data_IF_851599113068
#
_entry.id   IF_851599113068
#
_cell.length_a   1.000
_cell.length_b   1.000
_cell.length_c   1.000
_cell.angle_alpha   90.00
_cell.angle_beta   90.00
_cell.angle_gamma   90.00
#
_symmetry.space_group_name_H-M   'P 1'
#
loop_
_entity.id
_entity.type
_entity.pdbx_description
1 polymer ?
#
# COMPACT_ATOMS: atom_id res chain seq x y z
N UNK A 1 -49.86 -29.84 -31.72
CA UNK A 1 -48.45 -30.51 -31.21
C UNK A 1 -47.38 -29.20 -31.87
N UNK A 2 -46.69 -28.61 -30.91
CA UNK A 2 -45.31 -28.53 -31.16
C UNK A 2 -45.07 -27.57 -29.81
N UNK A 3 -44.32 -28.03 -29.30
CA UNK A 3 -43.90 -27.43 -27.67
C UNK A 3 -43.04 -25.99 -28.59
N UNK A 4 -43.56 -25.48 -27.68
CA UNK A 4 -42.68 -24.32 -27.81
C UNK A 4 -42.02 -24.25 -26.37
N UNK A 5 -41.09 -24.65 -26.34
CA UNK A 5 -39.87 -25.47 -25.70
C UNK A 5 -39.94 -24.36 -24.62
N UNK A 6 -40.29 -23.93 -23.13
CA UNK A 6 -39.20 -23.65 -22.38
C UNK A 6 -37.87 -23.39 -22.24
N UNK A 7 -37.22 -23.24 -23.04
CA UNK A 7 -35.89 -22.85 -22.90
C UNK A 7 -35.43 -21.72 -22.20
N UNK A 8 -34.87 -22.50 -20.99
CA UNK A 8 -33.87 -22.16 -20.09
C UNK A 8 -33.67 -20.27 -19.24
N UNK A 9 -34.43 -20.84 -18.51
CA UNK A 9 -34.80 -19.38 -17.35
C UNK A 9 -33.49 -20.46 -16.50
N UNK A 10 -32.74 -21.24 -16.61
CA UNK A 10 -31.56 -21.55 -15.42
C UNK A 10 -30.48 -21.64 -15.82
N UNK A 11 -29.90 -21.02 -16.64
CA UNK A 11 -28.77 -20.38 -17.22
C UNK A 11 -28.54 -19.23 -16.89
N UNK A 12 -29.54 -18.24 -15.94
CA UNK A 12 -29.23 -16.60 -15.30
C UNK A 12 -28.62 -17.38 -14.34
N UNK A 13 -28.63 -18.39 -13.42
CA UNK A 13 -28.11 -18.34 -12.08
C UNK A 13 -26.65 -18.73 -11.68
N UNK A 14 -25.79 -19.21 -13.08
CA UNK A 14 -24.19 -19.59 -12.51
C UNK A 14 -23.38 -18.37 -13.35
N UNK A 15 -23.96 -17.29 -14.28
CA UNK A 15 -22.86 -16.22 -14.14
C UNK A 15 -22.61 -15.07 -13.48
N UNK A 16 -22.43 -15.13 -11.99
CA UNK A 16 -22.21 -14.40 -11.18
C UNK A 16 -21.43 -14.57 -10.34
N UNK A 17 -20.43 -15.70 -10.56
CA UNK A 17 -19.32 -15.74 -9.43
C UNK A 17 -18.23 -16.43 -10.50
N UNK A 18 -17.65 -15.60 -11.67
CA UNK A 18 -16.65 -15.61 -11.65
C UNK A 18 -15.95 -14.23 -11.64
N UNK A 19 -16.19 -13.74 -10.93
CA UNK A 19 -15.00 -12.13 -10.78
C UNK A 19 -14.64 -12.33 -9.11
N UNK A 20 -14.13 -12.70 -8.38
CA UNK A 20 -13.24 -13.17 -7.22
C UNK A 20 -12.29 -12.87 -7.81
N UNK A 21 -11.94 -11.94 -8.69
CA UNK A 21 -10.51 -11.22 -8.63
C UNK A 21 -9.22 -11.71 -7.64
N UNK A 22 -8.00 -12.30 -7.58
CA UNK A 22 -7.50 -12.31 -6.91
C UNK A 22 -6.73 -11.51 -6.78
N UNK A 23 -7.17 -10.17 -6.64
CA UNK A 23 -6.76 -8.53 -6.80
C UNK A 23 -6.19 -8.22 -5.97
N UNK A 24 -6.37 -8.81 -4.59
CA UNK A 24 -6.36 -8.08 -2.68
C UNK A 24 -4.19 -7.99 -2.91
N UNK A 25 -4.42 -9.59 -3.13
CA UNK A 25 -2.20 -9.79 -2.99
C UNK A 25 -1.70 -8.58 -3.38
N UNK A 26 -2.39 -7.85 -4.60
CA UNK A 26 -0.71 -7.18 -5.42
C UNK A 26 -1.51 -5.78 -5.21
N UNK A 27 -2.10 -5.46 -4.12
CA UNK A 27 -2.68 -3.89 -3.91
C UNK A 27 -2.56 -4.12 -2.57
N UNK A 28 -1.87 -4.86 -1.53
CA UNK A 28 -1.31 -4.28 -0.54
C UNK A 28 0.11 -4.15 -1.22
N UNK A 29 0.88 -4.65 -1.64
CA UNK A 29 2.24 -4.40 -1.86
C UNK A 29 2.31 -3.33 -2.73
N UNK A 30 1.93 -2.81 -3.32
CA UNK A 30 1.56 -1.65 -4.04
C UNK A 30 1.14 -0.76 -3.30
N UNK A 31 0.61 -0.49 -2.04
CA UNK A 31 0.38 0.73 -1.03
C UNK A 31 2.07 0.67 -0.04
N UNK A 32 2.44 -1.07 0.05
CA UNK A 32 3.68 -0.74 1.01
C UNK A 32 4.80 0.26 0.29
N UNK A 33 4.68 -0.40 -1.29
CA UNK A 33 5.49 0.14 -2.14
C UNK A 33 5.59 2.20 -2.27
N UNK A 34 4.31 2.08 -2.62
CA UNK A 34 4.01 3.81 -2.78
C UNK A 34 4.29 4.98 -1.31
N UNK A 35 4.06 3.51 -0.13
CA UNK A 35 4.77 4.28 0.82
C UNK A 35 5.96 4.51 1.12
N UNK A 36 6.93 3.41 0.56
CA UNK A 36 8.35 3.47 0.83
C UNK A 36 8.90 4.89 -0.05
N UNK A 37 8.25 4.85 -1.75
CA UNK A 37 8.59 6.29 -2.58
C UNK A 37 8.00 7.54 -1.70
N UNK A 38 6.77 7.66 -1.18
CA UNK A 38 6.68 8.48 -0.31
C UNK A 38 8.27 9.00 0.86
N UNK A 39 7.78 8.23 1.67
CA UNK A 39 9.08 8.17 2.57
C UNK A 39 10.20 8.89 1.73
N UNK A 40 11.03 8.23 0.97
CA UNK A 40 11.91 8.90 -0.03
C UNK A 40 11.93 9.66 -0.45
N UNK A 41 10.60 10.32 -0.98
CA UNK A 41 10.10 11.68 -1.58
C UNK A 41 10.42 12.95 -0.25
N UNK A 42 10.22 12.54 0.68
CA UNK A 42 10.39 13.35 2.31
C UNK A 42 11.53 13.59 2.70
N UNK A 43 12.58 12.45 2.21
CA UNK A 43 13.84 12.51 2.45
C UNK A 43 14.69 13.52 2.08
N UNK A 44 14.67 13.29 0.88
CA UNK A 44 15.23 14.06 -0.35
C UNK A 44 14.33 15.83 -0.22
N UNK A 45 13.49 15.87 -0.17
CA UNK A 45 12.96 17.35 0.15
C UNK A 45 13.63 17.69 1.62
N UNK A 46 13.53 17.05 2.41
CA UNK A 46 14.15 17.05 3.69
C UNK A 46 15.73 17.64 3.44
N UNK A 47 16.45 16.94 2.99
CA UNK A 47 17.78 17.14 2.27
C UNK A 47 17.61 18.46 1.90
N UNK A 48 17.46 18.71 1.06
CA UNK A 48 17.14 19.54 0.20
C UNK A 48 16.69 20.84 0.82
N UNK A 49 15.93 21.02 2.10
CA UNK A 49 15.85 22.51 3.06
C UNK A 49 16.82 22.41 3.89
N UNK A 50 17.46 21.51 4.54
CA UNK A 50 18.73 21.51 5.03
C UNK A 50 19.82 22.21 4.15
N UNK A 51 20.11 21.84 3.07
CA UNK A 51 21.05 22.19 2.19
C UNK A 51 20.77 24.26 1.58
N UNK A 52 19.30 24.24 1.49
CA UNK A 52 18.91 25.62 1.21
C UNK A 52 18.69 26.58 2.52
N UNK A 53 18.93 25.57 3.67
CA UNK A 53 18.96 26.46 5.44
C UNK A 53 20.46 26.30 5.22
N UNK A 54 21.73 25.74 4.99
CA UNK A 54 23.17 26.12 5.10
C UNK A 54 23.31 27.28 3.92
N UNK A 55 22.46 27.70 3.07
CA UNK A 55 22.67 28.85 2.26
C UNK A 55 21.82 30.08 2.19
N UNK A 56 21.39 30.13 3.37
CA UNK A 56 20.88 31.29 3.56
C UNK A 56 19.98 31.86 3.40
N UNK A 57 18.86 30.33 2.81
CA UNK A 57 17.75 30.80 2.42
C UNK A 57 16.29 29.38 1.80
N UNK A 58 16.88 29.12 3.27
CA UNK A 58 15.19 28.16 4.17
C UNK A 58 15.09 28.84 5.44
N UNK A 59 14.37 28.57 6.03
CA UNK A 59 13.67 28.76 7.56
C UNK A 59 14.18 27.28 7.98
N UNK A 60 14.99 27.43 9.67
CA UNK A 60 15.26 26.22 10.31
C UNK A 60 13.03 26.10 10.27
N UNK A 61 12.72 26.32 10.70
CA UNK A 61 11.00 25.97 11.05
C UNK A 61 10.63 25.23 9.90
N UNK A 62 10.90 25.59 8.84
CA UNK A 62 10.26 24.26 7.86
C UNK A 62 11.15 23.28 7.78
N UNK A 63 12.76 23.47 7.78
CA UNK A 63 13.63 22.27 7.57
C UNK A 63 13.54 21.05 8.91
N UNK A 64 13.29 21.88 9.86
CA UNK A 64 12.65 20.86 11.47
C UNK A 64 11.41 20.35 10.69
N UNK A 65 10.76 21.02 10.52
CA UNK A 65 9.42 20.26 10.09
C UNK A 65 9.22 19.02 9.28
N UNK A 66 9.90 19.46 8.12
CA UNK A 66 10.49 18.25 7.01
C UNK A 66 11.20 16.99 7.52
N UNK A 67 11.94 17.43 8.52
CA UNK A 67 13.05 16.12 9.11
C UNK A 67 11.96 15.30 10.02
N UNK A 68 10.81 16.24 11.11
CA UNK A 68 10.06 15.65 11.49
C UNK A 68 9.06 14.60 10.91
N UNK A 69 8.40 14.91 9.46
CA UNK A 69 7.80 14.83 8.91
C UNK A 69 8.58 13.07 8.39
N UNK A 70 9.64 12.80 7.89
CA UNK A 70 10.58 11.71 7.67
C UNK A 70 10.47 10.84 8.63
N UNK A 71 10.96 11.53 9.61
CA UNK A 71 11.02 10.67 10.98
C UNK A 71 9.82 9.85 11.47
N UNK A 72 9.13 10.48 11.55
CA UNK A 72 7.67 10.08 11.68
C UNK A 72 6.99 8.57 10.97
N UNK A 73 7.33 9.42 9.22
CA UNK A 73 6.36 8.31 8.19
C UNK A 73 7.86 7.03 8.20
N UNK A 74 8.97 7.16 8.43
CA UNK A 74 10.04 5.92 8.67
C UNK A 74 9.51 5.43 9.82
N UNK A 75 9.64 5.77 10.70
CA UNK A 75 9.19 4.90 12.09
C UNK A 75 7.80 4.13 12.26
N UNK A 76 6.64 4.79 11.17
CA UNK A 76 5.50 3.96 11.00
C UNK A 76 5.71 3.11 9.77
N UNK A 77 6.87 3.13 8.96
CA UNK A 77 7.26 2.42 7.75
C UNK A 77 7.96 0.96 8.18
N UNK A 78 8.71 1.43 9.55
CA UNK A 78 9.55 -0.16 9.95
C UNK A 78 8.65 -0.68 11.00
N UNK A 79 7.55 -0.05 11.34
CA UNK A 79 6.64 -0.60 11.74
C UNK A 79 5.31 -1.74 11.26
N UNK A 80 5.35 -1.02 10.02
CA UNK A 80 4.56 -1.90 8.88
C UNK A 80 5.87 -2.88 8.22
N UNK A 81 7.16 -2.87 7.94
CA UNK A 81 7.86 -3.54 7.68
C UNK A 81 7.48 -4.83 8.88
N UNK A 82 7.73 -4.41 10.01
CA UNK A 82 7.56 -5.37 11.49
C UNK A 82 7.20 -6.13 11.37
N UNK A 83 5.68 -5.76 11.28
CA UNK A 83 4.79 -6.42 11.45
C UNK A 83 3.73 -7.42 10.06
N UNK A 84 4.47 -7.15 8.64
CA UNK A 84 4.24 -8.22 7.67
C UNK A 84 5.48 -9.38 7.94
N UNK A 85 6.34 -8.83 8.64
CA UNK A 85 7.35 -10.30 8.70
C UNK A 85 7.05 -10.71 9.73
N UNK A 86 6.38 -9.95 11.11
CA UNK A 86 6.08 -10.84 11.72
C UNK A 86 4.37 -12.02 11.04
N UNK A 87 3.32 -11.27 10.62
CA UNK A 87 2.60 -11.78 9.72
C UNK A 87 2.94 -13.13 8.71
N UNK A 88 3.91 -13.17 8.17
CA UNK A 88 4.58 -13.78 7.02
C UNK A 88 5.59 -15.50 8.56
N UNK A 89 5.93 -14.81 9.00
CA UNK A 89 6.42 -15.72 10.36
C UNK A 89 5.23 -16.91 10.92
N UNK A 90 4.36 -16.13 11.46
CA UNK A 90 2.76 -16.32 11.59
C UNK A 90 2.05 -17.45 10.75
N UNK A 91 2.37 -17.72 9.52
CA UNK A 91 1.50 -18.00 8.43
C UNK A 91 2.57 -19.24 8.59
N UNK A 92 3.62 -19.26 8.16
CA UNK A 92 4.78 -20.07 8.69
C UNK A 92 4.33 -21.18 9.27
N UNK A 93 4.01 -21.03 10.91
CA UNK A 93 4.04 -21.43 12.06
C UNK A 93 2.98 -22.39 12.41
N UNK A 94 1.46 -21.78 11.77
CA UNK A 94 -0.06 -22.50 11.45
C UNK A 94 0.60 -23.81 10.64
N UNK A 95 1.33 -23.79 10.00
CA UNK A 95 1.33 -25.10 9.14
C UNK A 95 1.97 -26.18 9.37
N UNK A 96 1.75 -26.58 10.41
CA UNK A 96 2.38 -28.03 11.19
C UNK A 96 1.78 -28.45 12.35
#
# INVERSE_FOLDING_TARGET
>A
MNDLKIVNLQQVALKNNANVKSGNQTEFGKVIKGAVDRVNGLERDANQSIVDLLKGKADIHETMINLQKVDISMRLLLKIRNKAVEAYREIMRMQF
#
